data_IF_405173364761
#
_entry.id   IF_405173364761
#
_cell.length_a   1.000
_cell.length_b   1.000
_cell.length_c   1.000
_cell.angle_alpha   90.00
_cell.angle_beta   90.00
_cell.angle_gamma   90.00
#
_symmetry.space_group_name_H-M   'P 1'
#
loop_
_entity.id
_entity.type
_entity.pdbx_description
1 polymer ?
#
# COMPACT_ATOMS: atom_id res chain seq x y z
N UNK A 1 -14.11 77.25 -32.37
CA UNK A 1 -13.96 76.58 -31.80
C UNK A 1 -13.36 75.89 -31.73
N UNK A 2 -14.27 75.10 -31.45
CA UNK A 2 -13.51 74.19 -31.43
C UNK A 2 -13.11 73.16 -31.10
N UNK A 3 -13.16 72.56 -30.30
CA UNK A 3 -12.93 72.05 -30.30
C UNK A 3 -12.60 70.75 -30.09
N UNK A 4 -12.49 70.33 -29.53
CA UNK A 4 -13.00 69.07 -29.87
C UNK A 4 -12.40 68.35 -29.42
N UNK A 5 -12.65 68.01 -29.22
CA UNK A 5 -12.47 66.70 -28.68
C UNK A 5 -12.14 65.72 -28.62
N UNK A 6 -12.10 65.48 -28.38
CA UNK A 6 -11.70 64.42 -28.32
C UNK A 6 -11.43 63.48 -27.71
N UNK A 7 -11.79 62.80 -27.57
CA UNK A 7 -11.54 61.95 -26.96
C UNK A 7 -11.60 61.31 -26.81
N UNK A 8 -11.27 60.31 -26.78
CA UNK A 8 -10.91 59.84 -26.54
C UNK A 8 -10.91 58.74 -25.76
N UNK A 9 -10.81 57.98 -25.71
CA UNK A 9 -10.57 57.33 -25.25
C UNK A 9 -10.36 56.13 -25.21
N UNK A 10 -10.11 55.90 -24.85
CA UNK A 10 -9.95 54.30 -24.42
C UNK A 10 -10.03 53.61 -24.10
N UNK A 11 -9.75 52.95 -23.78
CA UNK A 11 -9.65 52.07 -22.82
C UNK A 11 -9.52 51.00 -22.77
N UNK A 12 -9.83 50.28 -23.26
CA UNK A 12 -9.14 49.83 -23.06
C UNK A 12 -9.48 48.84 -22.49
N UNK A 13 -9.02 48.30 -21.52
CA UNK A 13 -9.18 47.87 -21.32
C UNK A 13 -8.94 45.99 -20.84
N UNK A 14 -8.43 45.66 -20.85
CA UNK A 14 -8.45 44.38 -21.10
C UNK A 14 -8.36 43.54 -20.49
N UNK A 15 -8.55 43.74 -20.14
CA UNK A 15 -8.40 42.65 -19.19
C UNK A 15 -8.16 41.63 -18.98
N UNK A 16 -7.94 40.53 -19.13
CA UNK A 16 -7.95 39.64 -18.31
C UNK A 16 -7.53 38.71 -18.67
N UNK A 17 -8.01 38.17 -18.04
CA UNK A 17 -7.80 37.21 -18.00
C UNK A 17 -7.61 36.61 -17.83
N UNK A 18 -7.42 36.40 -17.04
CA UNK A 18 -6.94 35.26 -16.56
C UNK A 18 -6.67 34.12 -16.63
N UNK A 19 -6.90 33.64 -16.46
CA UNK A 19 -7.48 32.61 -16.71
C UNK A 19 -7.04 31.96 -15.64
N UNK A 20 -7.24 31.67 -15.20
CA UNK A 20 -6.68 31.25 -14.31
C UNK A 20 -6.92 29.72 -13.95
N UNK A 21 -6.58 29.00 -14.71
CA UNK A 21 -6.59 27.94 -14.59
C UNK A 21 -6.31 27.64 -13.20
N UNK A 22 -7.73 27.37 -12.83
CA UNK A 22 -7.47 27.00 -11.68
C UNK A 22 -7.43 25.76 -11.76
N UNK A 23 -6.07 25.17 -11.21
CA UNK A 23 -5.59 24.18 -11.17
C UNK A 23 -6.97 23.03 -11.16
N UNK A 24 -6.88 22.48 -12.10
CA UNK A 24 -8.11 21.51 -12.48
C UNK A 24 -7.29 20.83 -11.61
N UNK A 25 -7.64 20.29 -10.24
CA UNK A 25 -7.51 19.41 -9.78
C UNK A 25 -7.98 18.28 -11.00
N UNK A 26 -7.46 17.78 -11.90
CA UNK A 26 -7.91 16.48 -12.38
C UNK A 26 -8.07 15.79 -11.42
N UNK A 27 -9.06 14.98 -10.95
CA UNK A 27 -9.43 13.78 -10.33
C UNK A 27 -8.11 12.66 -10.50
N UNK A 28 -7.13 12.73 -10.50
CA UNK A 28 -6.32 11.75 -10.68
C UNK A 28 -6.60 10.27 -10.69
N UNK A 29 -7.20 9.95 -12.06
CA UNK A 29 -7.50 8.50 -11.39
C UNK A 29 -6.74 7.82 -10.27
N UNK A 30 -7.76 7.37 -9.38
CA UNK A 30 -6.89 6.78 -8.09
C UNK A 30 -6.33 5.75 -8.61
N UNK A 31 -5.29 5.74 -9.20
CA UNK A 31 -4.40 4.82 -9.33
C UNK A 31 -4.95 3.63 -8.10
N UNK A 32 -5.16 2.48 -8.58
CA UNK A 32 -5.21 1.65 -7.44
C UNK A 32 -3.98 1.40 -7.13
N UNK A 33 -4.11 1.90 -5.81
CA UNK A 33 -2.69 1.93 -4.85
C UNK A 33 -2.69 0.50 -4.90
N UNK A 34 -1.60 0.02 -5.49
CA UNK A 34 -0.92 -1.13 -5.16
C UNK A 34 -0.49 -1.25 -3.77
N UNK A 35 -1.42 -2.30 -2.98
CA UNK A 35 -0.75 -2.35 -1.28
C UNK A 35 0.39 -1.98 -1.33
N UNK A 36 0.76 -1.29 -0.86
CA UNK A 36 1.93 -0.64 -0.07
C UNK A 36 2.08 -1.05 0.58
N UNK A 37 3.66 -1.92 1.13
CA UNK A 37 3.45 -2.60 2.20
C UNK A 37 3.11 -4.24 2.31
N UNK A 38 3.01 -4.70 3.24
CA UNK A 38 2.36 -6.66 3.24
C UNK A 38 1.93 -6.55 3.60
N UNK A 39 0.31 -5.61 3.35
CA UNK A 39 -0.59 -6.09 3.16
C UNK A 39 -1.47 -7.25 2.09
N UNK A 40 -2.16 -8.11 2.01
CA UNK A 40 -2.28 -8.71 1.45
C UNK A 40 -1.98 -10.27 1.69
N UNK A 41 -2.57 -11.18 0.44
CA UNK A 41 -2.15 -12.59 0.24
C UNK A 41 -0.76 -12.96 0.05
N UNK A 42 -0.16 -13.77 0.58
CA UNK A 42 0.98 -14.09 0.52
C UNK A 42 1.15 -16.04 0.33
N UNK A 43 2.16 -16.67 -0.22
CA UNK A 43 1.65 -18.04 -0.69
C UNK A 43 3.19 -18.60 -0.27
N UNK A 44 3.59 -19.77 0.00
CA UNK A 44 4.92 -20.22 0.27
C UNK A 44 5.00 -20.90 -0.67
N UNK A 45 6.14 -21.78 -1.00
CA UNK A 45 5.97 -23.00 -1.69
C UNK A 45 5.85 -24.33 -1.73
N UNK A 46 4.92 -24.37 -0.18
CA UNK A 46 3.79 -25.14 0.15
C UNK A 46 2.50 -25.50 -0.04
N UNK A 47 2.44 -24.20 -0.57
CA UNK A 47 0.60 -23.54 -0.73
C UNK A 47 0.22 -23.59 0.44
N UNK A 48 1.21 -23.09 1.72
CA UNK A 48 -0.01 -22.12 2.45
C UNK A 48 0.42 -20.53 2.25
N UNK A 49 -1.18 -20.42 2.30
CA UNK A 49 -1.17 -18.82 1.93
C UNK A 49 -1.25 -18.10 3.19
N UNK A 50 -0.88 -16.72 3.59
CA UNK A 50 -0.62 -15.84 4.39
C UNK A 50 -1.60 -14.93 4.00
N UNK A 51 -2.03 -14.38 4.97
CA UNK A 51 -2.58 -13.00 4.95
C UNK A 51 -2.36 -11.99 5.65
N UNK A 52 -1.99 -10.47 5.14
CA UNK A 52 -1.61 -9.77 6.39
C UNK A 52 -3.32 -8.44 5.62
N UNK A 53 -3.54 -8.41 7.07
CA UNK A 53 -4.50 -7.23 6.88
C UNK A 53 -5.23 -6.88 8.39
N UNK A 54 -4.57 -4.99 7.78
CA UNK A 54 -5.04 -3.98 9.16
C UNK A 54 -4.89 -4.92 10.48
N UNK A 55 -3.63 -5.25 10.56
CA UNK A 55 -2.57 -5.30 11.58
C UNK A 55 -3.25 -6.72 12.17
N UNK A 56 -3.35 -7.70 11.72
CA UNK A 56 -4.17 -9.22 11.65
C UNK A 56 -3.37 -10.15 10.65
N UNK A 57 -2.59 -11.00 11.06
CA UNK A 57 -1.91 -12.18 10.76
C UNK A 57 -2.75 -13.57 10.34
N UNK A 58 -3.13 -14.16 9.39
CA UNK A 58 -3.55 -15.81 9.71
C UNK A 58 -2.85 -16.69 8.35
N UNK A 59 -2.40 -17.70 8.54
CA UNK A 59 -2.20 -18.85 7.58
C UNK A 59 -3.19 -19.66 7.80
N UNK A 60 -3.41 -20.08 6.49
CA UNK A 60 -4.42 -21.15 5.98
C UNK A 60 -3.61 -22.43 5.08
N UNK A 61 -4.14 -23.49 5.08
CA UNK A 61 -3.47 -24.41 3.84
C UNK A 61 -4.48 -24.17 2.90
N UNK A 62 -3.99 -24.15 1.32
CA UNK A 62 -5.09 -24.13 0.08
C UNK A 62 -5.70 -25.23 0.12
N UNK A 63 -5.19 -26.37 0.22
CA UNK A 63 -6.21 -27.36 0.04
C UNK A 63 -7.60 -27.56 0.87
N UNK A 64 -7.34 -27.34 2.22
CA UNK A 64 -8.38 -27.45 3.30
C UNK A 64 -9.05 -26.45 3.40
N UNK A 65 -8.17 -24.94 3.20
CA UNK A 65 -8.83 -24.55 3.69
C UNK A 65 -8.75 -24.00 5.33
N UNK A 66 -7.58 -24.87 5.67
CA UNK A 66 -7.13 -25.09 7.40
C UNK A 66 -6.57 -23.66 8.08
N UNK A 67 -7.16 -23.06 9.04
CA UNK A 67 -6.43 -21.73 9.43
C UNK A 67 -5.14 -22.75 10.52
N UNK A 68 -4.18 -22.39 10.66
CA UNK A 68 -3.00 -22.95 10.91
C UNK A 68 -2.39 -21.63 11.78
N UNK A 69 -1.95 -20.74 11.37
CA UNK A 69 -1.92 -20.27 12.89
C UNK A 69 -2.49 -18.66 12.43
N UNK A 70 -2.52 -17.81 13.52
CA UNK A 70 -3.33 -16.44 13.07
C UNK A 70 -2.52 -15.52 14.36
N UNK A 71 -2.35 -14.26 14.01
CA UNK A 71 -1.30 -13.10 15.04
C UNK A 71 -2.01 -11.94 14.66
N UNK A 72 -0.58 -11.19 14.98
CA UNK A 72 -0.57 -9.84 14.38
C UNK A 72 0.45 -9.57 13.78
N UNK A 73 0.24 -8.12 13.17
CA UNK A 73 1.93 -8.29 12.67
C UNK A 73 2.00 -6.47 13.05
N UNK A 74 3.14 -6.23 12.81
CA UNK A 74 3.61 -4.48 12.99
C UNK A 74 4.51 -4.49 12.00
N UNK A 75 4.46 -3.37 10.99
CA UNK A 75 5.10 -2.82 10.17
C UNK A 75 6.33 -1.82 10.90
N UNK A 76 7.61 -2.32 11.18
CA UNK A 76 8.76 -1.64 11.77
C UNK A 76 9.25 -0.67 11.10
N UNK A 77 9.54 -0.79 9.57
CA UNK A 77 9.74 0.07 8.67
C UNK A 77 9.43 -0.31 7.23
N UNK A 78 9.18 0.63 6.50
CA UNK A 78 8.23 0.06 4.89
C UNK A 78 8.79 -1.19 4.30
N UNK A 79 9.97 -1.52 4.52
CA UNK A 79 10.17 -3.05 4.44
C UNK A 79 10.36 -3.90 5.02
N UNK A 80 10.00 -4.03 6.50
CA UNK A 80 10.18 -4.97 7.65
C UNK A 80 8.72 -4.87 7.99
N UNK A 81 8.66 -5.69 8.81
CA UNK A 81 7.50 -6.56 9.06
C UNK A 81 7.79 -7.33 10.52
N UNK A 82 7.14 -7.38 11.48
CA UNK A 82 7.19 -8.35 12.61
C UNK A 82 5.83 -8.77 13.25
N UNK A 83 6.45 -10.37 12.87
CA UNK A 83 4.83 -10.96 13.21
C UNK A 83 5.02 -12.22 14.43
N UNK A 84 3.87 -11.44 15.08
CA UNK A 84 3.42 -12.46 16.42
C UNK A 84 2.32 -13.42 16.09
N UNK A 85 2.43 -14.38 16.21
CA UNK A 85 1.49 -15.55 15.88
C UNK A 85 1.61 -16.71 16.62
N UNK A 86 0.66 -17.73 16.68
CA UNK A 86 0.45 -18.52 17.26
C UNK A 86 0.10 -19.69 16.37
N UNK A 87 0.68 -20.76 16.69
CA UNK A 87 0.84 -22.00 15.45
C UNK A 87 -0.70 -22.44 16.03
N UNK A 88 -1.55 -22.92 15.42
CA UNK A 88 -3.33 -23.71 15.99
C UNK A 88 -2.63 -24.85 16.30
N UNK A 89 -1.86 -25.51 15.06
CA UNK A 89 -1.44 -27.19 15.21
C UNK A 89 -0.27 -27.49 16.40
N UNK A 90 0.28 -26.68 16.71
CA UNK A 90 1.10 -26.71 17.54
C UNK A 90 0.93 -26.28 18.88
N UNK A 91 0.45 -25.05 19.10
CA UNK A 91 -0.22 -24.15 20.22
C UNK A 91 1.00 -23.65 20.56
N UNK A 92 1.88 -23.07 19.74
CA UNK A 92 3.12 -22.63 20.13
C UNK A 92 2.92 -21.17 19.45
N UNK A 93 3.32 -20.11 20.32
CA UNK A 93 3.77 -18.82 20.00
C UNK A 93 5.15 -18.57 19.34
N UNK A 94 5.38 -17.90 17.92
CA UNK A 94 6.32 -17.65 17.62
C UNK A 94 6.65 -16.24 16.81
N UNK A 95 7.85 -15.79 16.76
CA UNK A 95 7.85 -14.22 16.09
C UNK A 95 8.34 -14.54 14.89
N UNK A 96 8.03 -13.94 14.13
CA UNK A 96 8.86 -13.71 12.76
C UNK A 96 9.40 -12.79 12.24
N UNK A 97 9.86 -12.28 11.86
CA UNK A 97 10.85 -10.98 11.02
C UNK A 97 10.74 -11.23 9.46
N UNK A 98 10.04 -10.27 8.83
CA UNK A 98 9.93 -10.88 7.31
C UNK A 98 10.82 -9.57 6.64
N UNK A 99 11.58 -9.36 6.00
CA UNK A 99 11.41 -8.51 4.83
C UNK A 99 10.86 -8.35 3.58
N UNK A 100 11.07 -6.87 3.30
CA UNK A 100 10.25 -6.80 1.83
C UNK A 100 11.52 -6.82 1.09
N UNK A 101 11.78 -8.00 -0.14
CA UNK A 101 12.30 -7.61 -0.90
C UNK A 101 12.03 -7.00 -2.31
N UNK A 102 10.74 -7.34 -1.92
CA UNK A 102 10.42 -6.37 -3.49
C UNK A 102 8.86 -6.40 -3.33
N UNK A 103 7.92 -5.83 -4.44
CA UNK A 103 6.64 -5.71 -3.91
C UNK A 103 5.93 -7.34 -4.65
N UNK A 104 6.67 -8.63 -4.48
CA UNK A 104 6.04 -9.42 -4.61
C UNK A 104 6.89 -10.31 -4.01
N UNK A 105 7.94 -10.17 -3.11
CA UNK A 105 8.78 -11.06 -2.41
C UNK A 105 8.61 -10.68 -0.89
N UNK A 106 8.36 -11.82 0.04
CA UNK A 106 9.15 -12.06 1.40
C UNK A 106 10.13 -12.96 1.69
N UNK A 107 10.84 -12.40 2.83
CA UNK A 107 11.75 -13.01 3.13
C UNK A 107 11.32 -13.14 4.34
N UNK A 108 11.40 -14.11 5.13
CA UNK A 108 10.95 -14.11 6.22
C UNK A 108 12.23 -15.72 7.15
N UNK A 109 12.35 -14.67 8.78
CA UNK A 109 13.33 -15.61 9.72
C UNK A 109 12.11 -15.39 11.22
N UNK A 110 12.39 -16.83 11.17
CA UNK A 110 11.36 -17.32 12.70
C UNK A 110 12.14 -17.02 13.26
N UNK A 111 12.05 -16.70 14.59
CA UNK A 111 13.06 -16.81 16.13
C UNK A 111 13.60 -18.24 16.48
N UNK A 112 13.37 -19.27 15.59
CA UNK A 112 13.87 -20.06 16.00
C UNK A 112 14.89 -20.83 14.81
N UNK A 113 15.15 -19.73 14.08
CA UNK A 113 15.98 -19.38 12.95
C UNK A 113 15.77 -20.15 11.50
N UNK A 114 14.40 -20.51 11.38
CA UNK A 114 14.30 -20.83 10.13
C UNK A 114 13.95 -19.86 9.04
N UNK A 115 14.40 -19.97 7.90
CA UNK A 115 13.98 -18.93 7.12
C UNK A 115 12.95 -19.74 5.60
N UNK A 116 12.11 -18.91 5.58
CA UNK A 116 11.61 -18.91 4.49
C UNK A 116 11.13 -17.57 3.29
N UNK A 117 10.72 -18.02 2.19
CA UNK A 117 9.86 -17.07 1.35
C UNK A 117 8.61 -17.39 1.10
N UNK A 118 7.90 -15.77 0.74
CA UNK A 118 6.43 -15.75 0.56
C UNK A 118 6.81 -14.69 -0.59
N UNK A 119 5.57 -15.08 -1.66
CA UNK A 119 5.58 -14.50 -3.08
C UNK A 119 4.45 -14.33 -2.83
N UNK A 120 3.64 -12.47 -3.27
CA UNK A 120 2.70 -11.98 -3.47
C UNK A 120 1.76 -13.13 -4.03
N UNK A 121 0.41 -13.54 -3.68
CA UNK A 121 -0.87 -13.82 -4.79
C UNK A 121 -1.46 -12.77 -5.51
N UNK A 122 -1.51 -12.86 -6.64
CA UNK A 122 -2.22 -11.68 -7.40
C UNK A 122 -3.77 -11.94 -7.59
#
# INVERSE_FOLDING_TARGET
MKVKGSLALIAAAAMLTACVSSPQTRPTPVAQQQPQGVEGSWVDPNGIVSTFQAGTFNTHSTDSNTLLAKGTYTQSAPNLVEINMTSIVRQKQSRVNCALVSMSQLNCTADSGSQFSLTRKI
#
